data_IF_150793855919
#
_entry.id   IF_150793855919
#
_cell.length_a   1.000
_cell.length_b   1.000
_cell.length_c   1.000
_cell.angle_alpha   90.00
_cell.angle_beta   90.00
_cell.angle_gamma   90.00
#
_symmetry.space_group_name_H-M   'P 1'
#
loop_
_entity.id
_entity.type
_entity.pdbx_description
1 polymer ?
#
# COMPACT_ATOMS: atom_id res chain seq x y z
N UNK A 1 4.33 2.21 19.17
CA UNK A 1 4.38 3.57 20.10
C UNK A 1 3.92 3.05 21.78
N UNK A 2 4.84 3.93 22.73
CA UNK A 2 4.22 3.86 24.10
C UNK A 2 2.84 4.49 24.53
N UNK A 3 2.69 4.21 25.61
CA UNK A 3 1.10 4.87 25.82
C UNK A 3 1.13 6.04 26.15
N UNK A 4 0.14 6.66 25.74
CA UNK A 4 0.13 8.38 26.42
C UNK A 4 -0.60 8.29 27.60
N UNK A 5 -1.01 7.32 28.54
CA UNK A 5 -1.41 7.61 30.23
C UNK A 5 -1.70 5.74 30.38
N UNK A 6 -2.59 5.49 31.45
CA UNK A 6 -2.66 4.30 32.30
C UNK A 6 -3.90 3.76 31.82
N UNK A 7 -4.84 4.62 31.12
CA UNK A 7 -6.69 4.24 30.49
C UNK A 7 -5.85 4.37 28.94
N UNK A 8 -4.77 4.13 28.09
CA UNK A 8 -4.55 4.24 26.80
C UNK A 8 -4.06 2.74 26.71
N UNK A 9 -4.42 1.70 25.92
CA UNK A 9 -4.39 0.34 25.85
C UNK A 9 -2.85 0.61 25.18
N UNK A 10 -2.05 -0.39 25.19
CA UNK A 10 -1.13 -0.69 24.62
C UNK A 10 -1.44 -1.19 22.90
N UNK A 11 -0.69 -0.25 21.82
CA UNK A 11 -0.77 -0.54 20.76
C UNK A 11 -0.03 -1.95 20.20
N UNK A 12 -0.89 -2.86 19.47
CA UNK A 12 -0.11 -4.34 19.25
C UNK A 12 -0.09 -4.44 17.88
N UNK A 13 0.66 -5.30 17.11
CA UNK A 13 0.44 -5.56 15.88
C UNK A 13 -0.38 -7.16 16.02
N UNK A 14 -1.03 -7.47 15.82
CA UNK A 14 -1.70 -8.62 16.11
C UNK A 14 -1.96 -9.81 14.46
N UNK A 15 -1.19 -11.10 15.30
CA UNK A 15 -1.49 -12.27 14.64
C UNK A 15 -2.10 -12.43 13.21
N UNK A 16 -3.47 -12.36 13.28
CA UNK A 16 -4.28 -12.00 12.38
C UNK A 16 -3.91 -11.22 11.36
N UNK A 17 -3.76 -9.67 11.94
CA UNK A 17 -3.42 -8.51 11.20
C UNK A 17 -1.81 -9.02 10.47
N UNK A 18 -1.11 -9.70 10.49
CA UNK A 18 -0.22 -10.14 10.03
C UNK A 18 -0.30 -10.88 8.96
N UNK A 19 -0.93 -12.15 9.57
CA UNK A 19 -1.74 -12.60 8.46
C UNK A 19 -2.10 -12.45 7.46
N UNK A 20 -3.12 -11.60 7.58
CA UNK A 20 -4.08 -11.52 6.80
C UNK A 20 -3.40 -10.68 4.99
N UNK A 21 -2.15 -9.68 5.59
CA UNK A 21 -1.80 -9.34 4.95
C UNK A 21 -0.40 -9.78 4.08
N UNK A 22 0.25 -10.75 5.30
CA UNK A 22 1.52 -11.83 4.44
C UNK A 22 0.41 -12.47 3.23
N UNK A 23 -0.83 -13.21 3.73
CA UNK A 23 -1.69 -13.76 2.49
C UNK A 23 -2.27 -13.27 1.59
N UNK A 24 -2.75 -12.05 1.27
CA UNK A 24 -2.85 -11.24 0.18
C UNK A 24 -2.04 -10.85 -0.99
N UNK A 25 -0.64 -10.50 0.09
CA UNK A 25 0.49 -10.41 -0.68
C UNK A 25 0.92 -11.55 -1.44
N UNK A 26 1.12 -12.91 -0.38
CA UNK A 26 1.09 -13.97 -1.23
C UNK A 26 0.71 -14.58 -2.53
N UNK A 27 -0.67 -14.30 -2.34
CA UNK A 27 -1.39 -14.65 -3.98
C UNK A 27 -1.21 -13.84 -4.74
N UNK A 28 -0.21 -13.11 -4.96
CA UNK A 28 0.06 -11.92 -5.65
C UNK A 28 1.96 -12.67 -5.87
N UNK A 29 2.22 -14.16 -5.33
CA UNK A 29 3.87 -14.00 -5.38
C UNK A 29 4.89 -13.41 -4.65
N UNK A 30 4.29 -12.89 -4.02
CA UNK A 30 5.21 -11.25 -3.46
C UNK A 30 5.06 -11.94 -1.66
N UNK A 31 6.84 -12.43 -1.15
CA UNK A 31 6.70 -12.87 0.18
C UNK A 31 6.79 -11.69 1.14
N UNK A 32 5.77 -11.75 2.22
CA UNK A 32 6.09 -10.88 3.06
C UNK A 32 6.95 -11.57 4.33
N UNK A 33 7.90 -10.55 4.83
CA UNK A 33 7.91 -11.01 6.34
C UNK A 33 8.05 -9.64 7.41
N UNK A 34 7.18 -9.96 8.31
CA UNK A 34 6.95 -9.19 9.39
C UNK A 34 8.19 -9.48 10.59
N UNK A 35 9.23 -8.20 10.70
CA UNK A 35 10.08 -8.33 11.64
C UNK A 35 9.91 -7.25 13.19
N UNK A 36 9.24 -8.78 13.78
CA UNK A 36 8.78 -7.96 15.21
C UNK A 36 10.68 -7.80 16.23
N UNK A 37 11.40 -7.49 15.41
CA UNK A 37 12.54 -7.85 16.23
C UNK A 37 13.72 -8.81 17.22
N UNK A 38 14.51 -8.75 17.16
CA UNK A 38 15.34 -10.14 17.45
C UNK A 38 15.55 -10.09 18.90
N UNK A 39 16.13 -10.83 19.44
CA UNK A 39 16.73 -10.27 20.66
C UNK A 39 18.15 -10.02 20.95
N UNK A 40 18.96 -9.92 20.14
CA UNK A 40 20.10 -9.48 19.79
C UNK A 40 20.05 -7.83 18.78
N UNK A 41 19.03 -8.15 18.29
CA UNK A 41 19.22 -6.30 17.28
C UNK A 41 19.28 -5.37 17.84
N UNK A 42 20.82 -4.43 17.40
CA UNK A 42 20.72 -3.07 17.57
C UNK A 42 19.09 -2.25 18.25
N UNK A 43 19.66 -1.51 18.91
CA UNK A 43 18.57 -0.33 19.41
C UNK A 43 17.50 -0.03 17.62
N UNK A 44 16.56 0.07 17.64
CA UNK A 44 15.92 0.76 16.63
C UNK A 44 15.53 -0.44 15.63
N UNK A 45 15.66 -2.18 15.54
CA UNK A 45 15.98 -3.36 14.72
C UNK A 45 14.41 -3.58 14.79
N UNK A 46 13.49 -3.16 14.81
CA UNK A 46 12.32 -3.61 14.90
C UNK A 46 11.22 -4.61 16.50
N UNK A 47 10.27 -4.41 16.50
CA UNK A 47 9.68 -5.37 18.01
C UNK A 47 9.95 -4.16 18.90
N UNK A 48 10.43 -3.22 18.74
CA UNK A 48 10.55 -1.79 19.95
C UNK A 48 9.56 -0.99 20.51
N UNK A 49 9.28 -0.78 21.60
CA UNK A 49 8.73 0.19 21.85
C UNK A 49 9.23 1.59 21.70
N UNK A 50 9.03 2.25 20.87
CA UNK A 50 9.26 3.98 20.99
C UNK A 50 8.46 4.94 21.76
N UNK A 51 9.24 6.11 21.99
CA UNK A 51 7.91 6.81 22.60
C UNK A 51 7.10 7.30 22.21
N UNK A 52 6.11 7.53 23.43
CA UNK A 52 4.65 8.07 23.14
C UNK A 52 4.74 9.69 22.02
N UNK A 53 3.51 9.72 21.25
CA UNK A 53 3.35 10.54 20.34
C UNK A 53 1.82 10.88 20.21
N UNK A 54 1.17 11.78 20.34
CA UNK A 54 -0.45 11.81 20.55
C UNK A 54 -0.55 11.88 19.17
N UNK A 55 0.04 12.62 18.00
CA UNK A 55 0.20 12.75 16.51
C UNK A 55 1.25 12.81 15.96
N UNK A 56 2.06 11.64 14.48
CA UNK A 56 2.81 12.39 13.71
C UNK A 56 1.87 13.05 12.65
N UNK A 57 2.51 14.25 12.40
CA UNK A 57 2.94 14.48 11.12
C UNK A 57 3.20 14.23 9.53
N UNK A 58 3.02 13.72 8.58
CA UNK A 58 4.12 13.30 7.84
C UNK A 58 5.15 14.31 7.17
N UNK A 59 5.26 16.01 7.75
CA UNK A 59 6.04 16.39 7.34
C UNK A 59 7.06 16.85 8.74
N UNK A 60 6.53 16.47 9.66
CA UNK A 60 7.23 16.67 10.77
C UNK A 60 8.89 15.90 11.65
N UNK A 61 8.92 15.02 10.58
CA UNK A 61 10.26 14.76 10.34
C UNK A 61 10.16 13.54 11.42
N UNK A 62 9.22 13.53 12.18
CA UNK A 62 9.45 13.08 13.96
C UNK A 62 9.81 11.69 13.61
N UNK A 63 9.55 10.81 12.74
CA UNK A 63 9.67 9.67 11.94
C UNK A 63 11.11 8.80 12.14
N UNK A 64 11.93 10.03 11.36
CA UNK A 64 13.93 10.50 11.77
C UNK A 64 14.03 9.60 13.17
N UNK A 65 13.51 9.98 13.69
CA UNK A 65 14.19 9.33 15.13
C UNK A 65 13.80 7.99 15.40
N UNK A 66 12.97 7.27 15.19
CA UNK A 66 12.89 5.99 15.00
C UNK A 66 13.46 4.99 13.66
N UNK A 67 13.68 5.64 13.04
CA UNK A 67 14.30 5.05 11.59
C UNK A 67 16.14 4.94 11.62
N UNK A 68 16.84 3.71 11.75
CA UNK A 68 17.83 3.83 11.76
C UNK A 68 18.57 2.80 10.79
N UNK A 69 17.54 2.34 9.66
CA UNK A 69 18.03 1.53 8.77
C UNK A 69 19.02 0.12 8.81
N UNK A 70 18.94 -0.40 10.37
CA UNK A 70 19.47 -1.27 10.46
C UNK A 70 18.96 -2.88 9.90
N UNK A 71 19.45 -3.12 8.52
CA UNK A 71 18.87 -3.99 7.93
C UNK A 71 20.87 -4.71 7.79
N UNK A 72 20.51 -6.27 9.02
CA UNK A 72 21.63 -6.72 8.60
C UNK A 72 21.64 -7.66 7.26
N UNK A 73 23.04 -7.34 6.58
CA UNK A 73 23.30 -7.84 5.49
C UNK A 73 23.07 -8.89 4.56
N UNK A 74 22.73 -10.15 5.98
CA UNK A 74 22.59 -11.38 5.25
C UNK A 74 21.00 -11.58 5.15
N UNK A 75 20.17 -10.39 5.42
CA UNK A 75 19.02 -10.04 4.67
C UNK A 75 18.77 -9.76 3.39
N UNK A 76 18.74 -10.37 2.28
CA UNK A 76 18.27 -9.79 1.12
C UNK A 76 16.72 -9.55 0.97
N UNK A 77 16.39 -8.12 0.67
CA UNK A 77 14.67 -7.49 0.74
C UNK A 77 14.93 -6.12 -0.04
N UNK A 78 13.44 -6.32 0.63
CA UNK A 78 12.93 -4.93 0.79
C UNK A 78 12.36 -4.32 1.77
N UNK A 79 12.80 -3.38 2.54
CA UNK A 79 12.52 -2.74 4.00
C UNK A 79 11.66 -1.77 3.74
N UNK A 80 10.37 -2.06 5.08
CA UNK A 80 9.72 -0.73 4.91
C UNK A 80 9.68 -0.65 6.63
N UNK A 81 10.00 0.63 7.63
CA UNK A 81 9.74 0.94 8.91
C UNK A 81 8.43 0.76 9.15
N UNK A 82 7.69 -0.08 9.96
CA UNK A 82 6.27 0.75 10.59
C UNK A 82 6.09 0.83 12.07
N UNK A 83 5.81 1.98 12.42
CA UNK A 83 5.52 2.17 13.77
C UNK A 83 3.81 2.15 14.31
N UNK A 84 3.09 1.26 14.78
CA UNK A 84 2.19 1.76 14.92
C UNK A 84 1.92 2.35 16.60
N UNK A 85 0.83 3.75 16.08
CA UNK A 85 0.99 5.00 16.95
C UNK A 85 -0.73 5.44 17.44
N UNK A 86 -0.68 6.44 17.94
CA UNK A 86 -2.01 7.18 18.42
C UNK A 86 -2.93 7.82 17.09
N UNK A 87 -2.60 8.82 16.18
CA UNK A 87 -2.69 9.26 15.55
C UNK A 87 -1.54 10.03 14.08
N UNK A 88 -2.48 9.86 13.14
CA UNK A 88 -1.54 9.51 11.75
C UNK A 88 -2.07 8.44 10.49
N UNK A 89 -1.06 7.93 9.69
CA UNK A 89 -1.97 7.43 8.89
C UNK A 89 -0.99 7.48 7.26
N UNK A 90 -0.13 7.02 7.56
CA UNK A 90 0.65 7.56 5.57
C UNK A 90 1.98 7.03 5.64
N UNK A 91 2.17 6.46 4.74
CA UNK A 91 3.44 6.35 4.05
C UNK A 91 4.73 7.37 3.50
N UNK A 92 4.85 7.82 5.09
CA UNK A 92 5.95 8.94 4.49
C UNK A 92 7.52 8.58 4.59
N UNK A 93 8.21 9.86 4.36
CA UNK A 93 9.18 9.51 3.50
C UNK A 93 10.50 9.71 5.19
N UNK A 94 11.17 8.67 5.09
CA UNK A 94 12.75 9.53 6.16
C UNK A 94 13.52 9.95 5.63
N UNK A 95 14.20 9.81 4.65
CA UNK A 95 14.96 9.42 4.25
C UNK A 95 15.38 10.46 2.75
N UNK A 96 15.53 11.39 2.10
CA UNK A 96 15.09 11.80 0.72
C UNK A 96 13.57 11.86 0.56
N UNK A 97 12.75 12.41 -0.57
CA UNK A 97 12.02 11.87 -0.33
C UNK A 97 11.48 10.69 -1.04
N UNK A 98 11.89 9.90 -0.45
CA UNK A 98 11.42 8.36 -0.07
C UNK A 98 10.51 7.66 0.55
N UNK A 99 9.55 6.99 0.39
CA UNK A 99 8.33 6.88 0.84
C UNK A 99 8.82 5.32 2.05
N UNK A 100 9.76 4.96 2.31
CA UNK A 100 10.22 3.78 3.39
C UNK A 100 9.54 3.41 4.34
N UNK A 101 9.05 4.52 5.41
CA UNK A 101 8.10 4.16 6.46
C UNK A 101 6.80 4.35 6.52
N UNK A 102 6.06 3.61 7.35
CA UNK A 102 4.52 3.80 7.03
C UNK A 102 4.51 3.86 9.10
N UNK A 103 3.24 4.34 8.95
CA UNK A 103 2.38 5.05 10.47
C UNK A 103 0.83 4.42 10.60
N UNK A 104 0.92 4.00 11.08
CA UNK A 104 -0.87 3.07 11.48
C UNK A 104 -0.92 3.72 12.52
N UNK A 105 -2.24 4.50 12.04
CA UNK A 105 -2.78 5.13 13.49
C UNK A 105 -3.63 3.79 13.64
N UNK A 106 -3.53 3.35 15.35
CA UNK A 106 -3.76 2.96 16.12
C UNK A 106 -4.92 3.81 16.72
N UNK A 107 -6.66 3.45 16.71
CA UNK A 107 -7.37 4.04 16.95
C UNK A 107 -7.61 3.25 18.52
N UNK A 108 -7.36 3.74 19.79
CA UNK A 108 -7.28 3.74 20.78
C UNK A 108 -7.66 4.68 22.13
N UNK A 109 -8.97 5.38 21.92
CA UNK A 109 -9.32 5.98 22.96
C UNK A 109 -9.53 5.87 24.09
N UNK A 110 -9.11 6.82 25.50
CA UNK A 110 -9.04 6.64 26.51
C UNK A 110 -10.84 5.96 27.12
N UNK A 111 -11.67 6.02 26.35
CA UNK A 111 -12.85 5.31 26.78
C UNK A 111 -13.20 4.71 25.49
N UNK A 112 -12.82 3.11 25.67
CA UNK A 112 -12.71 2.07 24.90
C UNK A 112 -14.03 2.13 24.05
N UNK A 113 -14.86 2.21 24.77
CA UNK A 113 -16.54 1.90 24.21
C UNK A 113 -17.03 2.84 23.19
N UNK A 114 -16.71 4.18 23.50
CA UNK A 114 -17.35 5.33 23.28
C UNK A 114 -16.53 5.70 21.81
N UNK A 115 -15.06 5.48 21.92
CA UNK A 115 -14.39 5.27 20.62
C UNK A 115 -14.52 4.69 19.54
N UNK A 116 -14.78 3.11 20.12
CA UNK A 116 -15.49 2.27 19.24
C UNK A 116 -16.54 2.36 18.32
N UNK A 117 -17.52 3.05 19.59
CA UNK A 117 -18.67 3.61 18.51
C UNK A 117 -18.66 4.59 17.56
N UNK A 118 -18.31 5.59 17.66
CA UNK A 118 -17.71 6.56 16.98
C UNK A 118 -17.16 6.47 15.75
N UNK A 119 -15.80 5.25 16.18
CA UNK A 119 -15.38 4.66 15.11
C UNK A 119 -15.89 3.87 13.83
N UNK A 120 -17.30 3.41 14.51
CA UNK A 120 -18.03 2.60 13.23
C UNK A 120 -18.71 3.52 12.75
N UNK A 121 -19.28 4.73 13.37
CA UNK A 121 -19.91 5.46 12.39
C UNK A 121 -19.26 6.57 11.57
N UNK A 122 -18.25 6.80 11.83
CA UNK A 122 -16.80 7.48 11.24
C UNK A 122 -16.10 6.83 10.11
N UNK A 123 -15.86 5.80 10.15
CA UNK A 123 -14.79 4.78 9.67
C UNK A 123 -15.52 3.47 9.24
N UNK A 124 -16.50 3.26 9.94
CA UNK A 124 -16.84 1.64 9.49
C UNK A 124 -16.34 0.66 10.17
N UNK A 125 -15.93 1.04 10.97
CA UNK A 125 -14.87 -0.35 11.47
C UNK A 125 -15.93 -1.28 12.89
N UNK A 126 -15.75 -2.25 12.64
CA UNK A 126 -16.86 -3.17 13.28
C UNK A 126 -16.22 -3.11 14.95
N UNK A 127 -17.47 -2.59 15.87
CA UNK A 127 -16.90 -2.85 16.99
C UNK A 127 -17.09 -4.07 17.88
N UNK A 128 -16.09 -4.93 16.99
CA UNK A 128 -15.24 -6.38 18.07
C UNK A 128 -13.44 -6.21 17.98
N UNK A 129 -13.42 -7.29 18.81
CA UNK A 129 -11.75 -7.07 18.92
C UNK A 129 -11.30 -7.84 17.44
N UNK A 130 -12.45 -8.69 16.74
CA UNK A 130 -11.72 -9.12 15.42
C UNK A 130 -12.25 -8.55 14.29
N UNK A 131 -12.78 -7.26 14.21
CA UNK A 131 -12.93 -6.17 13.23
C UNK A 131 -11.96 -5.08 13.88
N UNK A 132 -11.56 -5.19 14.93
CA UNK A 132 -10.30 -4.56 15.41
C UNK A 132 -9.11 -4.57 14.38
N UNK A 133 -8.76 -5.98 14.43
CA UNK A 133 -7.75 -6.81 14.21
C UNK A 133 -7.67 -6.69 12.61
N UNK A 134 -8.94 -6.90 11.95
CA UNK A 134 -8.85 -7.13 10.42
C UNK A 134 -9.03 -5.40 9.82
N UNK A 135 -9.48 -5.09 10.75
CA UNK A 135 -8.94 -3.32 10.04
C UNK A 135 -7.98 -2.67 10.71
N UNK A 136 -7.05 -3.41 11.15
CA UNK A 136 -5.95 -2.89 11.72
C UNK A 136 -5.00 -3.51 10.62
N UNK A 137 -4.99 -4.92 10.03
CA UNK A 137 -4.40 -5.23 8.81
C UNK A 137 -4.71 -4.42 7.60
N UNK A 138 -6.28 -4.33 7.86
CA UNK A 138 -6.39 -3.61 6.31
C UNK A 138 -5.86 -2.30 5.95
N UNK A 139 -5.47 -1.32 6.98
CA UNK A 139 -4.94 -0.67 7.21
C UNK A 139 -3.71 -0.56 7.05
N UNK A 140 -2.83 -1.39 7.22
CA UNK A 140 -1.27 -2.11 6.91
C UNK A 140 -1.06 -2.36 5.46
N UNK A 141 -2.17 -3.01 4.56
CA UNK A 141 -2.26 -3.22 3.51
C UNK A 141 -2.24 -2.31 2.53
N UNK A 142 -3.34 -0.87 3.04
CA UNK A 142 -3.31 0.25 2.10
C UNK A 142 -2.60 0.94 2.20
N UNK A 143 -1.85 1.69 3.37
CA UNK A 143 -0.45 1.82 3.77
C UNK A 143 0.83 1.64 2.99
N UNK A 144 1.11 0.10 2.59
CA UNK A 144 1.82 -0.09 2.39
C UNK A 144 1.67 -0.47 1.13
N UNK A 145 0.64 -0.43 -0.01
CA UNK A 145 0.34 -0.19 -0.77
C UNK A 145 0.57 0.85 -1.65
N UNK A 146 0.62 2.28 -0.72
CA UNK A 146 1.05 3.29 -1.19
C UNK A 146 2.70 3.35 -1.31
N UNK A 147 3.29 2.45 -0.70
CA UNK A 147 4.73 2.27 -0.57
C UNK A 147 5.06 1.34 -1.48
N UNK A 148 4.35 1.26 -2.40
CA UNK A 148 4.12 -0.08 -3.61
C UNK A 148 3.90 0.67 -4.73
N UNK A 149 4.23 1.93 -5.12
CA UNK A 149 3.84 2.46 -6.16
C UNK A 149 2.37 3.08 -6.56
N UNK A 150 1.50 2.48 -5.09
CA UNK A 150 -0.32 2.93 -5.76
C UNK A 150 -0.65 3.81 -5.21
N UNK A 151 -0.90 5.18 -5.75
CA UNK A 151 -1.45 6.45 -5.50
C UNK A 151 -2.54 6.96 -6.41
N UNK A 152 -3.22 7.74 -5.90
CA UNK A 152 -4.70 8.38 -6.80
C UNK A 152 -4.03 9.31 -7.87
N UNK A 153 -2.63 9.61 -7.37
CA UNK A 153 -1.32 10.88 -8.41
C UNK A 153 -0.65 9.20 -9.28
N UNK A 154 -0.12 8.90 -9.07
CA UNK A 154 0.69 8.07 -9.40
C UNK A 154 0.27 6.63 -10.21
N UNK A 155 -1.54 6.17 -10.27
CA UNK A 155 -2.27 5.85 -10.59
C UNK A 155 -3.05 6.51 -11.50
N UNK A 156 -2.90 8.07 -11.36
CA UNK A 156 -4.32 8.79 -12.36
C UNK A 156 -5.86 8.12 -11.89
N UNK A 157 -6.09 7.94 -10.68
CA UNK A 157 -7.34 7.32 -10.49
C UNK A 157 -8.35 7.82 -9.34
N UNK A 158 -9.00 8.38 -9.98
CA UNK A 158 -9.79 9.34 -8.78
C UNK A 158 -10.26 8.46 -7.01
N UNK A 159 -10.55 7.09 -7.70
CA UNK A 159 -11.24 6.41 -6.51
C UNK A 159 -10.14 5.57 -5.30
N UNK A 160 -8.84 5.92 -5.47
CA UNK A 160 -7.80 5.78 -4.37
C UNK A 160 -8.19 7.18 -3.48
N UNK A 161 -7.95 6.47 -2.44
CA UNK A 161 -7.92 7.14 -0.86
C UNK A 161 -9.33 8.50 -1.19
N UNK A 162 -10.40 8.37 -1.76
CA UNK A 162 -11.53 9.04 -2.18
C UNK A 162 -12.26 9.08 -0.87
N UNK A 163 -12.54 10.29 -0.44
CA UNK A 163 -12.99 10.61 1.00
C UNK A 163 -14.28 11.39 0.58
N UNK A 164 -14.63 11.64 -0.58
CA UNK A 164 -16.14 11.80 -0.85
C UNK A 164 -17.37 11.36 -0.68
N UNK A 165 -17.32 10.39 -0.39
CA UNK A 165 -18.41 8.93 0.21
C UNK A 165 -18.98 9.77 1.13
N UNK A 166 -18.57 10.69 1.91
CA UNK A 166 -18.73 11.43 3.29
C UNK A 166 -19.11 10.18 4.39
N UNK A 167 -19.86 9.13 4.51
CA UNK A 167 -20.20 8.15 5.36
C UNK A 167 -20.23 6.79 4.98
N UNK A 168 -19.67 6.46 5.67
CA UNK A 168 -19.50 4.60 5.12
C UNK A 168 -20.48 3.87 5.36
N UNK A 169 -21.37 4.19 6.70
CA UNK A 169 -22.90 3.29 6.64
C UNK A 169 -23.35 3.91 5.67
N UNK A 170 -23.41 5.22 5.36
CA UNK A 170 -24.81 5.82 4.42
C UNK A 170 -24.02 6.21 3.39
N UNK A 171 -23.26 5.89 2.38
CA UNK A 171 -22.48 6.75 2.03
C UNK A 171 -23.35 7.29 0.44
N UNK A 172 -23.10 8.24 -0.21
CA UNK A 172 -23.47 9.14 -1.21
C UNK A 172 -23.79 8.41 -2.00
N UNK A 173 -25.11 8.50 -2.81
CA UNK A 173 -25.72 7.28 -3.67
C UNK A 173 -24.68 7.96 -4.97
N UNK A 174 -23.96 9.08 -5.63
CA UNK A 174 -23.65 9.36 -6.80
C UNK A 174 -21.84 8.83 -6.33
N UNK A 175 -21.68 8.76 -5.31
CA UNK A 175 -20.26 8.04 -4.65
C UNK A 175 -20.22 6.93 -5.13
N UNK A 176 -21.78 6.13 -4.48
CA UNK A 176 -21.36 4.51 -4.63
C UNK A 176 -21.96 4.00 -6.63
N UNK A 177 -22.91 5.14 -7.06
CA UNK A 177 -22.69 4.77 -8.81
C UNK A 177 -21.40 5.09 -9.60
N UNK A 178 -20.64 5.73 -8.53
CA UNK A 178 -19.35 5.62 -9.47
C UNK A 178 -17.87 4.87 -9.19
N UNK A 179 -17.94 5.42 -7.87
CA UNK A 179 -16.80 4.23 -6.94
C UNK A 179 -17.41 2.88 -6.23
N UNK A 180 -18.59 2.78 -6.08
CA UNK A 180 -18.96 1.67 -5.55
C UNK A 180 -18.63 0.26 -5.79
N UNK A 181 -17.96 0.15 -7.21
CA UNK A 181 -17.46 -1.23 -7.86
C UNK A 181 -15.73 -1.37 -7.59
N UNK A 182 -15.06 -0.16 -7.37
CA UNK A 182 -13.80 -0.58 -7.00
C UNK A 182 -13.32 -0.62 -5.26
N UNK A 183 -13.34 -2.35 -5.56
CA UNK A 183 -13.78 -3.03 -4.29
C UNK A 183 -12.16 -3.04 -3.61
N UNK A 184 -11.82 -2.07 -3.26
CA UNK A 184 -9.82 -2.14 -2.78
C UNK A 184 -10.16 -1.68 -1.27
N UNK A 185 -8.85 -2.06 -0.33
CA UNK A 185 -8.88 -1.46 0.82
C UNK A 185 -8.40 -0.24 0.56
N UNK A 186 -7.66 0.17 -0.55
CA UNK A 186 -7.61 1.68 -1.50
C UNK A 186 -8.55 2.71 -1.56
N UNK A 187 -10.10 2.27 -1.10
CA UNK A 187 -11.23 3.23 -1.21
C UNK A 187 -11.78 2.66 0.30
N UNK A 188 -11.39 4.49 0.62
CA UNK A 188 -12.35 4.39 2.17
C UNK A 188 -13.45 4.20 2.11
N UNK A 189 -14.21 3.94 1.62
CA UNK A 189 -15.42 3.29 1.62
C UNK A 189 -15.42 1.74 2.22
N UNK A 190 -14.48 1.26 1.48
CA UNK A 190 -14.08 -0.27 1.56
C UNK A 190 -12.67 -0.46 2.43
N UNK A 191 -12.02 0.23 3.17
CA UNK A 191 -10.59 0.19 3.96
C UNK A 191 -10.74 -0.64 5.46
N UNK A 192 -12.13 0.18 5.92
CA UNK A 192 -12.29 -1.07 7.30
C UNK A 192 -13.38 -2.24 6.85
N UNK A 193 -13.97 -2.50 5.55
CA UNK A 193 -15.05 -3.27 5.57
C UNK A 193 -14.27 -4.72 5.55
N UNK A 194 -14.90 -5.61 6.42
CA UNK A 194 -13.92 -6.99 6.40
C UNK A 194 -14.19 -7.62 5.44
N UNK A 195 -15.18 -7.01 4.54
CA UNK A 195 -15.20 -8.67 3.43
C UNK A 195 -14.64 -7.66 2.11
N UNK A 196 -13.26 -6.88 2.82
CA UNK A 196 -13.22 -6.31 1.34
C UNK A 196 -11.53 -6.43 1.65
N UNK A 197 -11.35 -6.99 2.40
CA UNK A 197 -9.67 -7.18 2.90
C UNK A 197 -8.84 -7.38 1.51
N UNK A 198 -8.47 -6.39 0.81
CA UNK A 198 -8.07 -6.95 -0.56
C UNK A 198 -7.90 -5.45 -1.34
N UNK A 199 -6.77 -5.51 -2.03
CA UNK A 199 -6.87 -4.48 -2.93
C UNK A 199 -7.59 -5.06 -4.45
N UNK A 200 -7.96 -4.17 -5.36
CA UNK A 200 -8.87 -4.43 -6.19
C UNK A 200 -7.97 -5.51 -7.79
N UNK A 201 -8.51 -6.46 -8.33
CA UNK A 201 -8.09 -7.62 -9.54
C UNK A 201 -8.72 -7.03 -10.53
N UNK A 202 -9.14 -5.14 -10.84
CA UNK A 202 -9.78 -5.06 -11.60
C UNK A 202 -11.42 -5.48 -12.77
N UNK A 203 -11.84 -6.09 -11.48
CA UNK A 203 -12.65 -7.36 -12.56
C UNK A 203 -14.28 -6.43 -12.79
N UNK A 204 -14.24 -5.61 -12.21
CA UNK A 204 -15.61 -5.09 -12.92
C UNK A 204 -15.32 -3.93 -14.09
N UNK A 205 -13.41 -3.87 -14.35
CA UNK A 205 -13.17 -2.75 -15.56
C UNK A 205 -13.24 -1.19 -15.55
N UNK A 206 -12.62 -0.62 -16.48
CA UNK A 206 -12.74 0.42 -16.61
C UNK A 206 -13.81 1.18 -16.71
N UNK A 207 -14.40 2.42 -16.14
CA UNK A 207 -13.01 3.53 -15.69
C UNK A 207 -13.14 3.52 -14.14
N UNK A 208 -13.89 3.10 -13.58
CA UNK A 208 -13.74 2.98 -11.95
C UNK A 208 -13.95 1.80 -11.35
N UNK A 209 -12.85 0.71 -11.85
CA UNK A 209 -12.54 -0.52 -11.15
C UNK A 209 -10.59 -0.83 -11.97
N UNK A 210 -9.79 -0.28 -11.18
CA UNK A 210 -8.56 -0.33 -11.55
C UNK A 210 -8.19 -1.79 -11.21
N UNK A 211 -6.78 -2.37 -11.39
CA UNK A 211 -6.24 -3.29 -11.38
C UNK A 211 -5.25 -3.10 -10.24
N UNK A 212 -5.47 -3.05 -9.08
CA UNK A 212 -4.29 -1.90 -7.82
C UNK A 212 -3.20 -3.50 -7.53
N UNK A 213 -3.35 -4.80 -7.78
CA UNK A 213 -2.37 -5.63 -7.67
C UNK A 213 -1.65 -5.76 -9.24
N UNK A 214 -2.00 -5.45 -10.22
CA UNK A 214 -1.10 -5.00 -11.70
C UNK A 214 -0.55 -3.72 -11.31
N UNK A 215 -0.94 -2.96 -10.35
CA UNK A 215 -0.04 -1.96 -10.50
C UNK A 215 1.47 -2.07 -9.53
N UNK A 216 0.91 -2.68 -8.57
CA UNK A 216 1.94 -3.28 -7.71
C UNK A 216 3.51 -2.96 -7.98
N UNK A 217 4.11 -2.41 -7.63
CA UNK A 217 5.88 -2.19 -7.64
C UNK A 217 6.53 -1.92 -6.28
N UNK A 218 7.00 -3.27 -5.89
CA UNK A 218 7.29 -3.40 -4.69
C UNK A 218 8.87 -2.49 -4.11
N UNK A 219 9.32 -2.09 -5.80
CA UNK A 219 10.60 -1.14 -5.94
C UNK A 219 10.68 -0.01 -5.44
N UNK A 220 9.34 0.39 -5.49
CA UNK A 220 9.44 2.00 -5.96
C UNK A 220 9.96 2.56 -4.29
N UNK A 221 9.99 2.07 -3.32
CA UNK A 221 10.73 2.99 -2.36
C UNK A 221 12.54 3.30 -2.67
N UNK A 222 12.90 2.66 -3.83
CA UNK A 222 14.24 2.75 -4.44
C UNK A 222 13.95 4.37 -4.71
N UNK A 223 13.28 4.69 -5.20
CA UNK A 223 12.86 6.10 -5.89
C UNK A 223 12.56 7.13 -5.36
N UNK A 224 12.89 8.48 -5.36
CA UNK A 224 12.62 9.88 -4.80
C UNK A 224 10.86 9.44 -5.37
N UNK A 225 9.94 10.09 -4.54
CA UNK A 225 8.81 10.56 -5.01
C UNK A 225 9.27 12.02 -5.80
N UNK A 226 8.55 12.19 -6.65
CA UNK A 226 8.41 13.32 -7.70
C UNK A 226 7.75 14.70 -6.72
N UNK A 227 6.45 14.36 -5.99
CA UNK A 227 5.63 15.15 -5.50
C UNK A 227 5.79 14.65 -3.81
N UNK A 228 6.40 15.96 -3.04
CA UNK A 228 6.44 15.91 -1.63
C UNK A 228 4.97 16.61 -1.57
N UNK A 229 4.15 15.70 -0.87
CA UNK A 229 3.01 15.84 -0.25
C UNK A 229 3.16 16.87 0.81
N UNK A 230 2.39 18.39 0.30
CA UNK A 230 2.26 19.05 1.02
C UNK A 230 0.85 19.29 2.29
N UNK A 231 0.37 19.42 3.09
CA UNK A 231 -0.54 19.21 4.09
C UNK A 231 -1.44 19.82 3.62
N UNK A 232 -1.11 21.08 2.31
CA UNK A 232 -2.37 22.41 2.12
C UNK A 232 -2.08 22.18 0.82
N UNK A 233 -1.49 21.61 -0.29
CA UNK A 233 -1.52 21.91 -1.61
C UNK A 233 -2.82 22.02 -2.28
N UNK A 234 -3.22 22.50 -3.57
CA UNK A 234 -4.35 22.17 -4.61
C UNK A 234 -3.76 21.34 -5.39
N UNK A 235 -4.83 20.12 -5.37
CA UNK A 235 -4.32 19.16 -6.54
C UNK A 235 -4.24 19.81 -8.28
N UNK A 236 -3.96 20.82 -8.03
CA UNK A 236 -3.99 21.66 -9.44
C UNK A 236 -2.73 21.92 -10.24
N UNK A 237 -1.65 21.75 -9.99
CA UNK A 237 -0.61 22.15 -11.17
C UNK A 237 0.60 21.37 -10.58
N UNK A 238 1.40 20.33 -11.20
CA UNK A 238 2.40 20.33 -11.99
C UNK A 238 2.37 19.53 -12.55
N UNK A 239 2.94 19.27 -13.60
CA UNK A 239 3.59 18.46 -14.65
C UNK A 239 4.82 17.68 -14.33
N UNK A 240 4.35 16.25 -14.50
CA UNK A 240 6.15 15.32 -13.65
C UNK A 240 7.41 15.52 -14.96
N UNK A 241 8.19 15.12 -14.01
CA UNK A 241 9.20 14.91 -14.73
C UNK A 241 10.40 14.17 -13.65
N UNK A 242 10.15 12.81 -14.09
CA UNK A 242 10.73 11.87 -13.59
C UNK A 242 10.31 10.66 -14.95
N UNK A 243 11.12 9.72 -14.73
CA UNK A 243 11.00 8.42 -15.69
C UNK A 243 10.29 7.77 -15.44
N UNK A 244 8.95 8.04 -16.44
CA UNK A 244 7.85 7.20 -16.88
C UNK A 244 7.62 5.81 -17.33
N UNK A 245 8.78 5.04 -17.04
CA UNK A 245 8.87 3.28 -17.40
C UNK A 245 8.27 2.27 -16.46
N UNK A 246 8.24 2.46 -15.38
CA UNK A 246 7.01 1.65 -14.53
C UNK A 246 5.81 2.16 -14.41
N UNK A 247 5.53 2.80 -15.16
CA UNK A 247 3.76 3.29 -15.04
C UNK A 247 2.93 2.79 -16.22
N UNK A 248 2.16 2.86 -16.09
CA UNK A 248 0.62 2.15 -17.01
C UNK A 248 -0.25 3.21 -17.46
N UNK A 249 0.01 4.17 -17.27
CA UNK A 249 -0.77 5.33 -17.29
C UNK A 249 -1.31 5.94 -18.68
N UNK A 250 -2.21 6.10 -19.39
CA UNK A 250 -2.49 6.08 -20.70
C UNK A 250 -2.06 5.04 -21.19
N UNK A 251 -2.25 3.65 -21.03
CA UNK A 251 -1.58 2.52 -21.99
C UNK A 251 -2.69 1.56 -21.51
N UNK A 252 -3.07 0.61 -22.46
CA UNK A 252 -4.23 -0.27 -22.05
C UNK A 252 -3.74 -1.70 -22.09
N UNK A 253 -3.96 -2.56 -21.56
CA UNK A 253 -3.19 -3.88 -21.92
C UNK A 253 -3.69 -4.81 -22.96
N UNK A 254 -3.01 -5.31 -23.35
CA UNK A 254 -3.25 -6.04 -25.02
C UNK A 254 -2.53 -7.74 -24.69
N UNK A 255 -3.77 -8.62 -24.96
CA UNK A 255 -3.48 -9.81 -24.40
C UNK A 255 -2.98 -10.82 -25.90
N UNK A 256 -3.16 -10.33 -27.08
CA UNK A 256 -2.65 -10.65 -28.14
C UNK A 256 -0.94 -10.13 -28.01
N UNK A 257 -0.71 -9.06 -28.31
CA UNK A 257 0.42 -8.40 -28.30
C UNK A 257 1.37 -9.31 -26.81
N UNK A 258 0.80 -9.79 -26.25
CA UNK A 258 1.56 -10.18 -24.90
C UNK A 258 1.83 -11.76 -24.68
N UNK A 259 0.72 -12.68 -25.81
CA UNK A 259 0.99 -13.33 -26.07
C UNK A 259 2.07 -13.11 -27.64
N UNK A 260 1.95 -12.69 -28.29
CA UNK A 260 2.98 -13.00 -29.24
C UNK A 260 4.57 -12.42 -28.88
N UNK A 261 5.07 -11.39 -27.77
CA UNK A 261 5.78 -11.04 -27.06
C UNK A 261 6.11 -12.18 -26.23
N UNK A 262 5.20 -12.85 -25.48
CA UNK A 262 5.68 -14.57 -24.87
C UNK A 262 6.60 -15.18 -25.85
N UNK A 263 5.76 -15.59 -26.90
CA UNK A 263 6.26 -16.59 -27.88
C UNK A 263 7.68 -15.78 -28.31
N UNK A 264 7.95 -14.72 -28.50
CA UNK A 264 9.36 -14.46 -28.93
C UNK A 264 10.42 -13.91 -28.01
N UNK A 265 10.22 -14.83 -26.95
CA UNK A 265 11.60 -13.96 -25.58
C UNK A 265 11.80 -15.79 -25.16
N UNK A 266 10.83 -16.49 -25.34
CA UNK A 266 11.15 -18.40 -24.95
C UNK A 266 10.40 -17.94 -24.09
N UNK A 267 12.06 -18.60 -22.97
CA UNK A 267 12.13 -19.21 -21.49
C UNK A 267 12.73 -17.81 -20.89
N UNK A 268 13.14 -16.93 -21.57
CA UNK A 268 14.23 -15.78 -21.19
C UNK A 268 13.55 -15.51 -19.58
N UNK A 269 14.49 -15.33 -18.54
CA UNK A 269 13.37 -14.50 -17.59
C UNK A 269 14.50 -13.17 -17.56
N UNK A 270 13.99 -12.06 -17.08
CA UNK A 270 14.99 -11.20 -16.49
C UNK A 270 15.57 -11.14 -14.90
N UNK A 271 15.20 -12.39 -14.27
CA UNK A 271 15.34 -12.79 -13.07
C UNK A 271 15.58 -14.35 -13.22
N UNK A 272 16.86 -14.42 -14.03
CA UNK A 272 17.51 -15.66 -13.67
C UNK A 272 17.42 -16.69 -12.42
N UNK A 273 17.00 -17.98 -11.62
CA UNK A 273 16.12 -18.51 -12.71
C UNK A 273 14.87 -19.13 -12.50
N UNK A 274 14.39 -17.97 -12.05
CA UNK A 274 13.07 -17.52 -11.59
C UNK A 274 12.26 -17.27 -12.80
N UNK A 275 11.32 -18.10 -13.10
CA UNK A 275 10.54 -17.99 -14.64
C UNK A 275 9.85 -16.45 -14.36
N UNK A 276 9.26 -15.86 -15.41
CA UNK A 276 8.26 -14.87 -14.96
C UNK A 276 6.79 -14.76 -15.80
N UNK A 277 5.68 -14.09 -15.52
CA UNK A 277 4.47 -13.44 -16.49
C UNK A 277 4.90 -12.50 -17.05
N UNK A 278 4.47 -12.37 -18.06
CA UNK A 278 4.96 -11.35 -18.94
C UNK A 278 3.09 -9.92 -19.03
N UNK A 279 3.43 -8.93 -19.34
CA UNK A 279 2.69 -8.58 -19.45
C UNK A 279 2.61 -7.12 -20.57
N UNK A 280 2.06 -7.27 -21.18
CA UNK A 280 2.27 -5.95 -22.39
C UNK A 280 1.04 -4.72 -22.68
N UNK A 281 1.71 -3.60 -22.54
CA UNK A 281 0.45 -2.74 -22.85
C UNK A 281 0.71 -1.69 -23.95
N UNK A 282 -0.26 -1.08 -24.48
CA UNK A 282 -0.04 -0.48 -25.68
C UNK A 282 -0.80 1.03 -25.28
N UNK A 283 -0.03 1.97 -26.03
CA UNK A 283 -0.58 3.47 -25.38
C UNK A 283 -1.48 3.55 -26.13
N UNK A 284 -2.56 4.32 -25.47
CA UNK A 284 -3.89 4.55 -25.62
C UNK A 284 -4.20 5.60 -26.56
N UNK A 285 -3.20 6.58 -26.76
CA UNK A 285 -3.54 8.39 -27.19
C UNK A 285 -2.21 8.67 -27.17
N UNK A 286 -1.97 8.20 -29.06
CA UNK A 286 -0.41 8.10 -29.51
C UNK A 286 -0.36 9.89 -29.81
N UNK A 287 -1.65 10.51 -30.29
CA UNK A 287 -1.93 12.16 -30.10
C UNK A 287 -1.61 13.06 -29.69
N UNK A 288 -1.47 12.51 -28.28
CA UNK A 288 -1.32 13.51 -27.25
C UNK A 288 -0.37 13.06 -26.34
N UNK A 289 0.68 12.06 -26.60
CA UNK A 289 2.02 11.69 -26.42
C UNK A 289 2.89 11.07 -27.50
N UNK A 290 2.94 12.01 -28.56
CA UNK A 290 3.86 11.71 -29.55
C UNK A 290 4.98 11.26 -28.89
N UNK A 291 5.77 11.34 -28.12
CA UNK A 291 7.26 11.31 -27.52
C UNK A 291 7.47 10.14 -26.67
N UNK A 292 6.24 9.71 -26.11
CA UNK A 292 6.23 8.15 -25.60
C UNK A 292 6.24 6.97 -26.34
N UNK A 293 6.91 5.86 -25.19
CA UNK A 293 7.12 4.88 -25.85
C UNK A 293 6.09 4.01 -26.42
N UNK A 294 5.29 3.29 -27.23
CA UNK A 294 4.07 3.12 -27.99
C UNK A 294 3.96 1.74 -27.26
N UNK A 295 4.74 0.79 -26.46
CA UNK A 295 4.69 -0.53 -26.06
C UNK A 295 5.32 -0.12 -24.49
N UNK A 296 4.61 -0.71 -23.47
CA UNK A 296 5.61 -0.84 -22.02
C UNK A 296 4.86 -2.83 -21.82
N UNK A 297 6.72 -2.98 -21.52
CA UNK A 297 6.26 -4.43 -20.95
C UNK A 297 7.33 -4.79 -19.65
N UNK A 298 6.31 -5.53 -18.80
CA UNK A 298 6.20 -5.88 -17.51
C UNK A 298 7.01 -7.28 -17.10
N UNK A 299 7.47 -7.69 -16.31
CA UNK A 299 7.65 -8.71 -15.89
C UNK A 299 7.53 -8.92 -14.47
N UNK A 300 6.62 -10.28 -14.09
CA UNK A 300 6.50 -10.53 -13.18
C UNK A 300 6.72 -11.71 -12.27
N UNK A 301 7.59 -12.02 -11.22
CA UNK A 301 8.20 -13.41 -11.16
C UNK A 301 6.80 -14.52 -10.77
N UNK A 302 7.10 -15.44 -10.68
CA UNK A 302 5.98 -16.90 -10.95
C UNK A 302 6.66 -18.01 -9.86
N UNK A 303 6.51 -17.10 -8.70
CA UNK A 303 7.02 -18.42 -7.53
C UNK A 303 5.94 -19.53 -7.50
N UNK A 304 6.27 -20.76 -7.29
CA UNK A 304 6.05 -21.92 -7.13
C UNK A 304 5.90 -22.49 -5.33
N UNK A 305 4.67 -22.80 -5.20
CA UNK A 305 4.59 -23.26 -3.59
C UNK A 305 5.68 -23.83 -2.92
N UNK A 306 6.05 -24.73 -3.75
CA UNK A 306 6.89 -25.83 -3.27
C UNK A 306 8.35 -25.27 -3.09
N UNK A 307 8.59 -24.01 -3.39
CA UNK A 307 10.43 -23.35 -2.19
C UNK A 307 9.84 -23.15 -1.19
N UNK A 308 8.60 -23.13 -0.43
CA UNK A 308 8.41 -22.31 0.93
C UNK A 308 9.04 -23.66 1.70
N UNK A 309 10.02 -24.67 1.65
CA UNK A 309 10.36 -25.63 2.48
C UNK A 309 11.93 -25.21 2.78
N UNK A 310 12.47 -24.61 2.03
CA UNK A 310 14.15 -25.21 2.55
C UNK A 310 14.31 -23.33 2.20
N UNK A 311 14.11 -22.15 3.46
CA UNK A 311 15.00 -21.43 3.86
C UNK A 311 14.40 -21.59 5.38
#
# INVERSE_FOLDING_TARGET
MGRGGLADPPHYLFEESKQGVIERFAEHNIRVYVDDGWPNSPIHGGGELVPHIDKVSYDSGMMLQFYKNYFPDERKGIFRYMVIGHGGGFSSAAKNNIADVIEISYVSGKLQLVEQVKSFFILGRIPTQRGARVSLGSLILHEVTHSCSISKETCNFGGIDNVSYANPILPKKSYVETWGQYRSVMNYLYTHNPNVFDLSHGVNGPPYDQNDWGYVFVGDFQYNREEIPEPYADSSTKERSGEEDWWVSGYAYDANLTETFVHSIGEWSPIDPIPVNWSVYKLIDREHHPNTRMIKVFAQPKMTSSQNKSI
#
